data_IF_919361792635
#
_entry.id   IF_919361792635
#
_cell.length_a   1.000
_cell.length_b   1.000
_cell.length_c   1.000
_cell.angle_alpha   90.00
_cell.angle_beta   90.00
_cell.angle_gamma   90.00
#
_symmetry.space_group_name_H-M   'P 1'
#
loop_
_entity.id
_entity.type
_entity.pdbx_description
1 polymer ?
#
# COMPACT_ATOMS: atom_id res chain seq x y z
N UNK A 1 7.76 -40.63 17.94
CA UNK A 1 8.52 -39.60 18.06
C UNK A 1 8.91 -39.84 19.28
N UNK A 2 10.32 -40.07 19.19
CA UNK A 2 11.40 -40.61 20.53
C UNK A 2 11.34 -39.40 21.16
N UNK A 3 11.36 -38.79 22.38
CA UNK A 3 11.55 -37.35 22.97
C UNK A 3 12.86 -37.80 22.61
N UNK A 4 13.32 -36.97 22.48
CA UNK A 4 14.62 -35.87 21.89
C UNK A 4 14.59 -35.38 23.61
N UNK A 5 16.16 -36.29 24.18
CA UNK A 5 16.69 -35.47 25.47
C UNK A 5 16.58 -33.87 25.01
N UNK A 6 16.50 -33.15 26.13
CA UNK A 6 16.52 -31.90 26.04
C UNK A 6 18.42 -31.61 26.06
N UNK A 7 18.77 -29.95 25.41
CA UNK A 7 19.98 -30.20 25.16
C UNK A 7 20.68 -29.15 26.93
N UNK A 8 21.82 -30.23 27.17
CA UNK A 8 21.92 -29.62 28.58
C UNK A 8 23.89 -29.26 28.00
N UNK A 9 24.62 -28.55 29.01
CA UNK A 9 26.12 -28.14 29.32
C UNK A 9 26.78 -28.61 30.75
N UNK A 10 26.94 -29.18 31.29
CA UNK A 10 27.70 -29.35 32.55
C UNK A 10 28.89 -29.78 32.79
N UNK A 11 29.63 -28.97 33.48
CA UNK A 11 30.59 -27.88 33.80
C UNK A 11 31.23 -29.02 34.97
N UNK A 12 32.10 -30.20 34.91
CA UNK A 12 32.83 -31.02 35.37
C UNK A 12 34.43 -30.54 36.02
N UNK A 13 34.67 -30.60 37.26
CA UNK A 13 35.72 -30.03 37.67
C UNK A 13 37.11 -30.77 38.12
N UNK A 14 36.60 -32.16 37.96
CA UNK A 14 37.82 -32.98 38.17
C UNK A 14 38.08 -34.33 37.46
N UNK A 15 39.04 -34.64 36.94
CA UNK A 15 40.29 -34.41 37.31
C UNK A 15 41.02 -32.83 36.55
N UNK A 16 39.86 -32.89 34.93
CA UNK A 16 40.29 -31.66 34.13
C UNK A 16 38.96 -30.76 34.47
N UNK A 17 38.95 -29.47 34.13
CA UNK A 17 37.80 -28.78 33.96
C UNK A 17 37.11 -29.15 32.36
N UNK A 18 36.28 -29.51 32.31
CA UNK A 18 35.68 -30.28 31.45
C UNK A 18 34.04 -29.88 31.18
N UNK A 19 34.02 -29.09 30.23
CA UNK A 19 32.67 -28.77 29.52
C UNK A 19 32.02 -29.85 29.14
N UNK A 20 30.80 -30.74 29.54
CA UNK A 20 30.29 -31.78 28.90
C UNK A 20 28.75 -31.61 28.13
N UNK A 21 28.75 -32.03 26.88
CA UNK A 21 27.43 -31.31 26.16
C UNK A 21 26.49 -32.81 26.21
N UNK A 22 25.24 -32.33 26.17
CA UNK A 22 24.53 -33.77 25.99
C UNK A 22 23.00 -33.33 25.35
N UNK A 23 22.28 -33.79 24.96
CA UNK A 23 21.29 -33.74 24.27
C UNK A 23 21.10 -33.57 23.10
N UNK A 24 19.64 -33.32 22.70
CA UNK A 24 20.16 -32.43 21.03
C UNK A 24 19.94 -31.12 20.96
N UNK A 25 20.82 -30.41 20.36
CA UNK A 25 20.98 -29.22 19.98
C UNK A 25 20.21 -28.65 18.84
N UNK A 26 18.91 -28.30 18.29
CA UNK A 26 18.26 -27.97 17.25
C UNK A 26 17.64 -27.21 17.80
N UNK A 27 17.68 -26.22 16.36
CA UNK A 27 16.50 -25.03 16.00
C UNK A 27 15.13 -24.82 16.99
N UNK A 28 14.49 -26.16 17.28
CA UNK A 28 13.19 -25.91 17.64
C UNK A 28 13.45 -26.08 19.33
N UNK A 29 14.20 -26.87 19.35
CA UNK A 29 14.36 -27.06 21.32
C UNK A 29 15.00 -25.81 21.49
N UNK A 30 15.94 -24.92 20.74
CA UNK A 30 16.37 -23.59 21.39
C UNK A 30 15.62 -22.75 21.02
N UNK A 31 14.73 -22.95 20.53
CA UNK A 31 13.83 -21.47 20.18
C UNK A 31 12.91 -21.47 21.59
N UNK A 32 12.57 -22.54 22.22
CA UNK A 32 12.07 -21.95 23.77
C UNK A 32 13.17 -21.38 24.30
N UNK A 33 12.36 -20.14 25.08
CA UNK A 33 13.48 -19.08 25.76
C UNK A 33 13.73 -20.04 27.37
N UNK A 34 12.50 -20.90 27.84
CA UNK A 34 12.55 -21.98 28.47
C UNK A 34 14.28 -22.37 28.86
N UNK A 35 14.37 -22.79 27.80
CA UNK A 35 15.60 -24.11 27.61
C UNK A 35 16.85 -23.17 26.82
N UNK A 36 16.44 -22.16 26.06
CA UNK A 36 17.71 -21.08 25.54
C UNK A 36 18.94 -20.69 26.74
N UNK A 37 17.81 -19.59 27.17
CA UNK A 37 18.34 -19.03 28.43
C UNK A 37 19.66 -19.52 29.24
N UNK A 38 18.80 -20.62 30.04
CA UNK A 38 19.80 -21.17 31.17
C UNK A 38 21.30 -22.05 29.96
N UNK A 39 20.94 -22.62 29.06
CA UNK A 39 22.29 -22.86 28.24
C UNK A 39 22.88 -21.46 27.96
N UNK A 40 22.64 -20.15 27.40
CA UNK A 40 23.25 -19.13 27.27
C UNK A 40 24.07 -18.44 28.65
N UNK A 41 23.53 -18.77 29.59
CA UNK A 41 24.29 -18.33 30.48
C UNK A 41 25.35 -19.34 31.13
N UNK A 42 24.72 -20.60 30.90
CA UNK A 42 26.06 -21.69 31.61
C UNK A 42 27.23 -21.68 30.29
N UNK A 43 26.77 -21.20 28.77
CA UNK A 43 28.12 -21.18 27.80
C UNK A 43 28.35 -19.89 28.01
N UNK A 44 27.94 -18.60 28.57
CA UNK A 44 28.77 -17.42 29.21
C UNK A 44 29.32 -17.27 30.07
N UNK A 45 29.26 -18.54 31.12
CA UNK A 45 29.87 -19.33 32.08
C UNK A 45 31.45 -19.92 31.82
N UNK A 46 31.35 -20.49 30.59
CA UNK A 46 31.93 -21.08 30.12
C UNK A 46 33.15 -20.58 29.61
N UNK A 47 32.84 -19.50 28.92
CA UNK A 47 33.77 -18.96 28.23
C UNK A 47 34.76 -17.82 29.11
N UNK A 48 34.87 -17.85 30.51
CA UNK A 48 34.85 -17.06 31.22
C UNK A 48 36.22 -18.07 31.83
N UNK A 49 36.14 -18.94 31.59
CA UNK A 49 37.48 -20.44 31.98
C UNK A 49 38.53 -20.94 30.81
N UNK A 50 39.64 -20.40 30.72
CA UNK A 50 40.37 -20.19 29.97
C UNK A 50 41.05 -22.17 30.43
N UNK A 51 41.39 -22.57 29.03
CA UNK A 51 41.89 -24.08 29.09
C UNK A 51 41.21 -24.70 29.36
N UNK A 52 39.76 -24.79 29.06
CA UNK A 52 38.31 -25.82 29.29
C UNK A 52 38.69 -26.95 27.93
N UNK A 53 38.39 -28.17 28.83
CA UNK A 53 38.09 -29.25 27.79
C UNK A 53 36.90 -29.05 27.20
N UNK A 54 36.57 -29.65 25.80
CA UNK A 54 35.31 -30.10 25.29
C UNK A 54 35.06 -30.92 24.79
N UNK A 55 33.97 -31.61 25.54
CA UNK A 55 33.18 -33.21 25.48
C UNK A 55 32.02 -33.30 24.48
N UNK A 56 31.79 -33.73 23.24
CA UNK A 56 30.47 -33.26 22.67
C UNK A 56 29.90 -34.65 22.24
N UNK A 57 30.89 -35.55 22.72
CA UNK A 57 30.84 -37.12 22.81
C UNK A 57 29.02 -37.98 23.01
N UNK A 58 28.52 -37.16 23.54
CA UNK A 58 27.23 -37.62 24.16
C UNK A 58 25.85 -36.46 23.60
N UNK A 59 26.05 -35.66 22.68
CA UNK A 59 25.64 -35.34 21.88
C UNK A 59 24.54 -36.10 20.77
N UNK A 60 23.11 -36.33 21.38
CA UNK A 60 22.15 -36.66 19.99
C UNK A 60 21.91 -36.19 18.54
N UNK A 61 22.20 -35.09 18.60
CA UNK A 61 21.82 -34.31 17.47
C UNK A 61 22.42 -32.80 17.41
N UNK A 62 22.76 -32.57 16.35
CA UNK A 62 23.28 -31.35 16.77
C UNK A 62 23.00 -30.36 15.11
N UNK A 63 22.67 -29.36 15.05
CA UNK A 63 22.63 -28.62 14.17
C UNK A 63 23.39 -27.03 13.90
N UNK A 64 22.91 -26.46 12.89
CA UNK A 64 23.34 -25.21 12.53
C UNK A 64 23.40 -24.23 13.28
N UNK A 65 21.90 -23.82 13.79
CA UNK A 65 21.64 -23.04 15.15
C UNK A 65 22.77 -23.33 16.42
N UNK A 66 22.48 -24.66 16.53
CA UNK A 66 23.32 -24.96 17.86
C UNK A 66 24.56 -25.24 17.80
N UNK A 67 25.25 -25.36 16.45
CA UNK A 67 26.69 -25.01 15.66
C UNK A 67 27.32 -24.10 16.12
N UNK A 68 26.40 -23.03 15.63
CA UNK A 68 26.34 -21.33 15.73
C UNK A 68 26.69 -20.90 16.96
N UNK A 69 26.04 -21.33 18.29
CA UNK A 69 25.79 -21.14 19.63
C UNK A 69 27.02 -21.90 19.99
N UNK A 70 27.59 -22.70 19.74
CA UNK A 70 28.86 -23.26 20.42
C UNK A 70 30.08 -22.45 19.88
N UNK A 71 29.87 -22.47 18.29
CA UNK A 71 31.35 -21.68 17.65
C UNK A 71 31.16 -19.84 18.40
N UNK A 72 30.10 -19.36 19.11
CA UNK A 72 30.21 -18.17 19.40
C UNK A 72 31.09 -18.01 20.67
N UNK A 73 30.51 -19.75 21.51
CA UNK A 73 30.66 -19.40 22.92
C UNK A 73 32.55 -19.56 23.06
N UNK A 74 33.02 -20.45 21.63
CA UNK A 74 34.71 -20.40 21.35
C UNK A 74 35.44 -19.37 20.94
N UNK A 75 34.37 -18.44 21.05
CA UNK A 75 34.83 -17.11 20.52
C UNK A 75 35.95 -17.21 18.78
N UNK A 76 34.95 -18.34 18.33
CA UNK A 76 34.92 -18.18 16.34
C UNK A 76 36.28 -19.09 16.39
N UNK A 77 36.88 -19.91 17.18
CA UNK A 77 37.85 -20.57 16.86
C UNK A 77 37.94 -22.02 17.59
N UNK A 78 38.59 -23.04 16.88
CA UNK A 78 38.12 -24.61 17.60
C UNK A 78 38.57 -24.59 18.90
N UNK A 79 38.27 -25.28 19.99
CA UNK A 79 39.28 -25.05 21.15
C UNK A 79 40.14 -25.93 20.79
N UNK A 80 41.65 -26.31 21.51
CA UNK A 80 42.81 -27.22 21.32
C UNK A 80 42.37 -28.65 21.46
N UNK A 81 41.52 -28.45 23.02
CA UNK A 81 41.34 -29.76 23.18
C UNK A 81 39.47 -30.19 23.09
N UNK A 82 39.48 -30.72 22.05
CA UNK A 82 38.26 -30.60 21.72
C UNK A 82 37.64 -31.98 21.26
N UNK A 83 36.95 -33.12 22.01
CA UNK A 83 36.49 -33.85 21.80
C UNK A 83 35.17 -34.04 20.57
N UNK A 84 35.34 -34.56 19.47
CA UNK A 84 33.76 -34.09 19.22
C UNK A 84 33.67 -35.50 18.11
N UNK A 85 32.51 -36.21 18.16
CA UNK A 85 32.25 -37.07 16.62
C UNK A 85 32.70 -36.29 15.49
N UNK A 86 33.14 -37.43 14.76
CA UNK A 86 33.45 -37.09 12.82
C UNK A 86 32.44 -36.29 12.37
N UNK A 87 31.00 -37.36 12.06
CA UNK A 87 30.03 -36.48 11.80
C UNK A 87 29.62 -34.86 11.40
N UNK A 88 30.23 -34.02 12.62
CA UNK A 88 29.99 -32.91 13.04
C UNK A 88 31.38 -32.01 12.41
N UNK A 89 32.28 -32.70 12.07
CA UNK A 89 33.55 -31.81 11.84
C UNK A 89 33.23 -30.93 10.43
N UNK A 90 32.60 -31.46 9.69
CA UNK A 90 32.13 -30.78 8.71
C UNK A 90 31.46 -29.36 8.46
N UNK A 91 30.83 -29.30 9.94
CA UNK A 91 30.04 -28.71 9.78
C UNK A 91 30.44 -27.38 10.32
N UNK A 92 31.31 -27.38 11.58
CA UNK A 92 32.26 -26.37 12.23
C UNK A 92 33.53 -26.03 11.22
N UNK A 93 33.83 -26.62 10.26
CA UNK A 93 34.62 -26.56 9.25
C UNK A 93 33.99 -25.53 8.45
N UNK A 94 32.77 -25.60 8.11
CA UNK A 94 31.88 -24.93 7.04
C UNK A 94 32.11 -23.46 8.13
N UNK A 95 31.52 -23.57 9.31
CA UNK A 95 31.59 -22.85 10.36
C UNK A 95 32.59 -21.43 10.40
N UNK A 96 34.04 -22.28 10.20
CA UNK A 96 35.25 -21.68 10.00
C UNK A 96 35.47 -21.04 8.40
N UNK A 97 35.39 -21.56 7.40
CA UNK A 97 35.41 -21.00 6.13
C UNK A 97 34.53 -19.77 6.04
N UNK A 98 33.22 -20.03 6.30
CA UNK A 98 32.08 -18.59 6.59
C UNK A 98 32.77 -17.70 7.50
N UNK A 99 33.73 -17.68 8.56
CA UNK A 99 33.74 -16.68 9.57
C UNK A 99 34.84 -15.84 8.99
N UNK A 100 35.92 -16.22 8.24
CA UNK A 100 36.63 -15.70 7.33
C UNK A 100 36.44 -14.45 5.97
N UNK A 101 35.27 -14.86 5.99
CA UNK A 101 34.60 -14.39 4.64
C UNK A 101 34.13 -13.18 5.53
N UNK A 102 34.95 -11.21 5.44
CA UNK A 102 34.64 -9.97 5.94
C UNK A 102 33.56 -9.81 5.72
N UNK A 103 32.40 -10.34 6.32
CA UNK A 103 31.27 -9.45 5.61
C UNK A 103 31.69 -7.33 6.21
N UNK A 104 31.74 -7.05 4.78
CA UNK A 104 32.03 -5.86 4.76
C UNK A 104 30.98 -4.92 6.51
N UNK A 105 31.58 -4.60 6.88
CA UNK A 105 30.57 -4.01 8.21
C UNK A 105 28.96 -3.20 7.49
N UNK A 106 28.50 -2.82 7.97
CA UNK A 106 27.36 -1.94 7.50
C UNK A 106 27.97 -0.61 7.23
N UNK A 107 27.91 -0.37 6.30
CA UNK A 107 28.10 1.62 6.46
C UNK A 107 27.27 1.96 6.98
N UNK A 108 27.53 2.46 8.04
CA UNK A 108 26.82 3.34 8.88
C UNK A 108 26.56 4.39 7.92
N UNK A 109 25.63 4.60 7.16
CA UNK A 109 25.01 6.20 6.09
C UNK A 109 25.22 6.61 7.40
N UNK A 110 26.28 8.01 7.65
CA UNK A 110 26.02 9.19 8.20
C UNK A 110 25.21 10.12 7.26
N UNK A 111 23.69 9.92 7.33
CA UNK A 111 23.45 10.75 6.23
C UNK A 111 23.43 12.11 6.83
N UNK A 112 24.04 12.73 5.69
CA UNK A 112 23.93 13.85 5.84
C UNK A 112 22.50 14.55 4.91
N UNK A 113 22.18 15.28 5.72
CA UNK A 113 20.84 15.92 5.34
C UNK A 113 20.19 15.86 3.82
N UNK A 114 21.15 16.21 2.88
CA UNK A 114 21.41 16.14 1.30
C UNK A 114 21.34 14.44 0.88
N UNK A 115 21.93 13.66 1.43
CA UNK A 115 21.53 12.10 1.39
C UNK A 115 20.26 11.90 1.26
N UNK A 116 19.19 12.48 2.44
CA UNK A 116 18.22 11.97 2.42
C UNK A 116 17.30 12.96 1.22
N UNK A 117 17.56 13.68 0.77
CA UNK A 117 16.89 14.81 -0.23
C UNK A 117 17.14 13.74 -0.99
N UNK A 118 18.35 13.64 -1.37
CA UNK A 118 18.56 12.90 -3.28
C UNK A 118 17.79 12.05 -3.06
N UNK A 119 17.71 10.94 -2.01
CA UNK A 119 16.70 9.55 -1.93
C UNK A 119 15.00 9.91 -2.18
N UNK A 120 14.73 11.43 -1.74
CA UNK A 120 13.68 11.25 -1.76
C UNK A 120 13.08 11.78 -3.35
N UNK A 121 14.05 12.90 -3.63
CA UNK A 121 14.09 13.41 -5.30
C UNK A 121 14.18 11.71 -6.12
N UNK A 122 14.88 10.77 -5.87
CA UNK A 122 15.15 9.75 -6.93
C UNK A 122 13.85 8.38 -6.89
N UNK A 123 13.16 8.58 -5.61
CA UNK A 123 12.38 7.97 -4.79
C UNK A 123 10.81 8.65 -6.23
N UNK A 124 10.73 9.65 -5.89
CA UNK A 124 9.91 10.67 -6.67
C UNK A 124 9.89 10.25 -8.10
N UNK A 125 11.02 10.63 -8.85
CA UNK A 125 11.48 10.56 -10.09
C UNK A 125 11.24 8.82 -10.97
N UNK A 126 11.38 8.06 -9.65
CA UNK A 126 11.10 6.45 -10.30
C UNK A 126 9.52 6.27 -10.37
N UNK A 127 8.62 7.34 -9.16
CA UNK A 127 7.15 7.44 -9.17
C UNK A 127 6.54 7.66 -10.42
N UNK A 128 7.56 8.74 -11.02
CA UNK A 128 7.15 9.51 -12.32
C UNK A 128 7.25 8.68 -13.34
N UNK A 129 8.47 8.01 -13.57
CA UNK A 129 8.68 7.14 -14.46
C UNK A 129 8.04 5.97 -14.88
N UNK A 130 7.83 5.34 -13.44
CA UNK A 130 6.34 4.29 -13.81
C UNK A 130 4.77 4.42 -13.83
N UNK A 131 3.89 5.54 -13.33
CA UNK A 131 3.02 6.18 -14.27
C UNK A 131 3.50 6.64 -15.40
N UNK A 132 4.38 7.24 -16.23
CA UNK A 132 4.69 7.16 -17.27
C UNK A 132 4.58 6.46 -18.71
N UNK A 133 5.06 4.72 -17.98
CA UNK A 133 5.57 3.54 -18.40
C UNK A 133 3.65 3.37 -18.49
N UNK A 134 2.95 3.26 -17.27
CA UNK A 134 1.77 2.76 -17.10
C UNK A 134 0.94 3.87 -18.53
N UNK A 135 1.28 4.80 -18.38
CA UNK A 135 0.22 5.47 -19.41
C UNK A 135 0.90 4.92 -20.56
N UNK A 136 1.83 4.83 -21.00
CA UNK A 136 2.27 4.42 -22.48
C UNK A 136 1.54 3.00 -22.55
N UNK A 137 1.33 2.10 -21.87
CA UNK A 137 1.18 0.55 -21.86
C UNK A 137 -0.16 0.65 -21.62
N UNK A 138 -1.03 2.05 -21.13
CA UNK A 138 -2.44 2.07 -21.15
C UNK A 138 -3.24 2.49 -22.65
N UNK A 139 -2.13 3.59 -23.35
CA UNK A 139 -2.68 4.01 -24.76
C UNK A 139 -2.32 2.87 -25.95
N UNK A 140 -1.16 1.91 -26.05
CA UNK A 140 -0.90 0.80 -26.61
C UNK A 140 -2.28 0.11 -26.49
N UNK A 141 -2.42 -0.36 -25.12
CA UNK A 141 -3.55 -1.34 -25.15
C UNK A 141 -4.93 -1.25 -25.45
N UNK A 142 -5.43 0.61 -25.27
CA UNK A 142 -6.54 1.69 -25.53
C UNK A 142 -6.70 1.38 -27.03
N UNK A 143 -5.35 1.38 -27.84
CA UNK A 143 -5.16 1.36 -28.92
C UNK A 143 -5.41 0.23 -29.46
N UNK A 144 -5.19 -0.73 -29.21
CA UNK A 144 -5.66 -1.90 -29.43
C UNK A 144 -6.85 -2.83 -29.32
N UNK A 145 -7.49 -2.26 -28.28
CA UNK A 145 -8.87 -2.28 -27.78
C UNK A 145 -9.53 -1.69 -28.58
N UNK A 146 -9.17 -0.81 -29.05
CA UNK A 146 -10.03 0.56 -30.17
C UNK A 146 -9.82 -0.64 -31.73
N UNK A 147 -8.94 -0.99 -32.19
CA UNK A 147 -8.77 -1.78 -33.51
C UNK A 147 -9.66 -3.35 -33.19
N UNK A 148 -9.59 -3.14 -31.94
CA UNK A 148 -10.15 -4.96 -32.45
C UNK A 148 -11.17 -5.06 -31.14
N UNK A 149 -12.41 -4.66 -31.35
CA UNK A 149 -13.25 -4.28 -29.95
C UNK A 149 -14.18 -6.03 -29.24
N UNK A 150 -14.48 -6.64 -30.98
CA UNK A 150 -15.54 -8.35 -30.43
C UNK A 150 -14.01 -9.26 -29.04
N UNK A 151 -12.26 -8.50 -29.05
CA UNK A 151 -11.13 -9.31 -28.45
C UNK A 151 -11.31 -8.07 -27.32
N UNK A 152 -11.90 -6.94 -26.87
CA UNK A 152 -12.25 -6.49 -25.42
C UNK A 152 -12.52 -7.08 -24.11
N UNK A 153 -11.94 -6.89 -22.94
CA UNK A 153 -11.96 -7.42 -21.52
C UNK A 153 -13.61 -6.48 -21.28
N UNK A 154 -14.55 -7.09 -22.02
CA UNK A 154 -16.08 -6.21 -21.63
C UNK A 154 -16.72 -6.79 -20.12
N UNK A 155 -16.45 -7.78 -20.17
CA UNK A 155 -17.00 -8.81 -18.97
C UNK A 155 -16.21 -7.75 -17.31
N UNK A 156 -14.90 -8.09 -17.81
CA UNK A 156 -14.05 -6.72 -16.54
C UNK A 156 -14.34 -5.18 -16.64
N UNK A 157 -14.38 -5.15 -17.68
CA UNK A 157 -14.71 -3.90 -17.32
C UNK A 157 -16.28 -3.33 -16.71
N UNK A 158 -17.58 -4.14 -17.37
CA UNK A 158 -18.54 -4.32 -17.02
C UNK A 158 -18.49 -4.48 -15.45
N UNK A 159 -17.92 -5.16 -15.01
CA UNK A 159 -17.50 -5.71 -13.51
C UNK A 159 -17.24 -4.50 -12.70
N UNK A 160 -16.09 -3.93 -13.52
CA UNK A 160 -15.30 -2.64 -12.56
C UNK A 160 -16.45 -1.72 -12.48
N UNK A 161 -16.96 -0.88 -13.51
CA UNK A 161 -18.20 -0.35 -13.43
C UNK A 161 -19.00 -0.30 -12.29
N UNK A 162 -19.78 -1.52 -12.03
CA UNK A 162 -20.48 -1.87 -10.96
C UNK A 162 -20.06 -1.62 -9.65
N UNK A 163 -18.74 -2.02 -9.33
CA UNK A 163 -17.95 -2.15 -8.19
C UNK A 163 -17.91 -0.87 -7.65
N UNK A 164 -16.82 0.26 -8.61
CA UNK A 164 -16.85 1.52 -8.60
C UNK A 164 -17.66 2.02 -8.22
N UNK A 165 -18.78 2.47 -9.05
CA UNK A 165 -20.33 3.07 -9.71
C UNK A 165 -21.28 2.95 -8.76
N UNK A 166 -21.95 1.71 -8.75
CA UNK A 166 -22.99 1.29 -7.88
C UNK A 166 -22.90 1.62 -6.83
N UNK A 167 -21.55 0.77 -5.90
CA UNK A 167 -21.37 0.85 -4.22
C UNK A 167 -20.51 2.28 -4.21
N UNK A 168 -20.39 3.03 -4.83
CA UNK A 168 -20.42 4.89 -4.65
C UNK A 168 -21.54 5.87 -4.58
N UNK A 169 -22.71 5.43 -5.17
CA UNK A 169 -23.62 6.31 -5.10
C UNK A 169 -24.62 6.44 -3.89
N UNK A 170 -24.62 6.01 -2.80
CA UNK A 170 -24.78 6.10 -1.67
C UNK A 170 -24.19 7.27 -0.95
N UNK A 171 -22.65 7.24 -0.84
CA UNK A 171 -21.68 7.84 -0.21
C UNK A 171 -21.41 9.12 -0.53
N UNK A 172 -21.69 9.46 -2.10
CA UNK A 172 -21.85 10.21 -2.72
C UNK A 172 -22.40 11.58 -2.31
N UNK A 173 -24.03 10.81 -3.04
CA UNK A 173 -25.01 11.45 -2.66
C UNK A 173 -25.38 11.91 -0.72
N UNK A 174 -24.94 11.30 -0.24
CA UNK A 174 -24.97 11.94 1.36
C UNK A 174 -24.16 12.82 1.23
N UNK A 175 -23.29 13.13 1.10
CA UNK A 175 -22.19 13.92 1.21
C UNK A 175 -22.30 15.51 -0.08
N UNK A 176 -22.99 15.61 -1.13
CA UNK A 176 -23.18 16.35 -2.08
C UNK A 176 -24.27 16.86 -1.60
N UNK A 177 -25.75 16.25 -0.76
CA UNK A 177 -26.66 16.53 -0.35
C UNK A 177 -25.82 17.29 0.71
N UNK A 178 -25.03 17.21 1.79
CA UNK A 178 -24.94 17.81 3.24
C UNK A 178 -24.37 19.12 2.58
N UNK A 179 -23.16 18.94 1.82
CA UNK A 179 -22.28 19.88 1.13
C UNK A 179 -23.28 21.27 0.40
N UNK A 180 -24.17 20.65 -0.19
CA UNK A 180 -24.93 21.40 -1.05
C UNK A 180 -25.85 22.50 0.67
N UNK A 181 -26.62 21.92 1.36
CA UNK A 181 -27.51 23.06 2.47
C UNK A 181 -26.09 23.27 3.09
N UNK A 182 -24.93 22.78 3.48
CA UNK A 182 -23.91 23.81 4.38
C UNK A 182 -23.82 24.77 3.30
N UNK A 183 -23.40 25.20 1.69
CA UNK A 183 -22.56 25.96 1.27
C UNK A 183 -24.20 26.70 0.58
N UNK A 184 -25.20 26.43 0.46
CA UNK A 184 -26.62 27.19 0.33
C UNK A 184 -26.85 28.04 1.81
N UNK A 185 -26.76 27.08 2.97
CA UNK A 185 -27.12 28.46 4.12
C UNK A 185 -25.61 29.25 4.85
N UNK A 186 -24.54 29.05 4.13
CA UNK A 186 -23.26 30.01 4.54
C UNK A 186 -23.60 31.08 3.50
N UNK A 187 -24.02 30.80 2.36
CA UNK A 187 -23.85 31.80 1.02
C UNK A 187 -24.61 33.11 0.93
N UNK A 188 -25.93 31.87 1.37
CA UNK A 188 -27.78 32.89 1.44
C UNK A 188 -27.72 33.52 2.82
N UNK A 189 -26.82 33.42 3.91
CA UNK A 189 -26.57 34.06 4.73
C UNK A 189 -26.21 35.20 4.80
N UNK A 190 -24.67 35.16 3.64
CA UNK A 190 -24.09 36.28 3.33
C UNK A 190 -24.83 36.98 2.12
N UNK A 191 -25.63 36.75 1.33
CA UNK A 191 -26.20 37.23 0.18
C UNK A 191 -27.11 38.11 0.84
N UNK A 192 -28.10 37.97 1.95
CA UNK A 192 -29.04 38.19 2.52
C UNK A 192 -28.62 39.60 3.29
N UNK A 193 -27.58 39.22 3.78
CA UNK A 193 -27.26 40.79 4.44
C UNK A 193 -26.65 41.81 2.94
N UNK A 194 -26.56 41.70 1.82
CA UNK A 194 -26.38 42.57 0.96
C UNK A 194 -27.26 42.71 0.08
N UNK A 195 -28.56 42.38 0.09
CA UNK A 195 -29.70 42.37 -0.47
C UNK A 195 -29.58 41.27 -2.00
N UNK A 196 -28.51 40.45 -1.70
CA UNK A 196 -27.84 39.59 -3.35
C UNK A 196 -28.96 38.17 -3.34
N UNK A 197 -30.20 38.06 -2.88
CA UNK A 197 -30.24 36.61 -2.52
C UNK A 197 -30.85 36.22 -3.90
N UNK A 198 -31.54 36.94 -4.48
CA UNK A 198 -31.17 36.29 -6.18
C UNK A 198 -30.14 35.65 -7.27
N UNK A 199 -28.85 36.26 -6.55
CA UNK A 199 -27.37 35.36 -6.70
C UNK A 199 -27.19 34.23 -6.76
N UNK A 200 -27.55 33.92 -5.62
CA UNK A 200 -27.38 32.22 -4.77
C UNK A 200 -27.99 31.35 -5.40
N UNK A 201 -28.81 30.85 -6.19
CA UNK A 201 -28.89 29.93 -7.53
C UNK A 201 -27.37 30.22 -8.51
N UNK A 202 -27.09 31.10 -8.80
CA UNK A 202 -25.86 31.23 -9.61
C UNK A 202 -24.56 31.04 -9.31
N UNK A 203 -24.28 31.74 -8.02
CA UNK A 203 -23.37 30.95 -7.16
C UNK A 203 -23.29 29.81 -6.77
N UNK A 204 -24.17 28.51 -6.83
CA UNK A 204 -24.48 27.53 -6.36
C UNK A 204 -24.21 26.72 -7.61
N UNK A 205 -25.33 27.37 -8.21
CA UNK A 205 -24.54 26.46 -9.81
C UNK A 205 -23.94 26.24 -9.77
N UNK A 206 -23.16 27.25 -10.28
CA UNK A 206 -21.34 27.10 -10.80
C UNK A 206 -20.65 26.68 -10.18
N UNK A 207 -21.03 26.97 -8.69
CA UNK A 207 -19.44 26.24 -7.94
C UNK A 207 -19.92 25.14 -7.99
N UNK A 208 -21.30 24.60 -8.21
CA UNK A 208 -21.34 23.28 -7.78
C UNK A 208 -21.32 22.03 -9.09
N UNK A 209 -21.33 22.62 -10.12
CA UNK A 209 -21.32 21.91 -11.09
C UNK A 209 -20.09 22.04 -11.52
N UNK A 210 -19.29 23.35 -11.53
CA UNK A 210 -17.93 23.22 -12.45
C UNK A 210 -17.03 22.75 -11.25
N UNK A 211 -17.01 22.90 -10.15
CA UNK A 211 -15.77 22.60 -9.60
C UNK A 211 -16.14 21.91 -8.32
N UNK A 212 -17.04 22.13 -7.16
CA UNK A 212 -16.98 21.12 -5.93
C UNK A 212 -17.56 20.10 -6.24
N UNK A 213 -18.73 19.85 -7.39
CA UNK A 213 -19.21 18.10 -7.59
C UNK A 213 -18.06 17.27 -7.94
N UNK A 214 -17.17 17.62 -9.43
CA UNK A 214 -16.39 16.96 -9.79
C UNK A 214 -15.18 16.07 -8.54
N UNK A 215 -15.01 17.72 -7.79
CA UNK A 215 -13.46 17.17 -6.64
C UNK A 215 -13.89 16.36 -5.79
N UNK A 216 -15.73 16.51 -5.02
CA UNK A 216 -16.00 16.26 -4.26
C UNK A 216 -16.04 14.33 -4.64
N UNK A 217 -16.64 14.26 -5.87
CA UNK A 217 -16.87 13.14 -6.18
C UNK A 217 -15.60 12.17 -6.19
N UNK A 218 -14.39 13.30 -6.73
CA UNK A 218 -13.07 12.41 -6.66
C UNK A 218 -12.01 11.97 -5.50
N UNK A 219 -12.75 12.84 -4.65
CA UNK A 219 -11.82 12.68 -3.52
C UNK A 219 -12.99 11.60 -2.78
N UNK A 220 -13.72 11.27 -3.34
CA UNK A 220 -14.75 9.90 -2.14
C UNK A 220 -14.34 8.53 -3.32
N UNK A 221 -14.06 9.16 -4.31
CA UNK A 221 -13.95 7.91 -4.77
C UNK A 221 -12.46 7.42 -4.94
N UNK A 222 -11.42 8.28 -4.70
CA UNK A 222 -9.85 8.16 -4.58
C UNK A 222 -9.92 7.48 -3.39
N UNK A 223 -10.55 7.49 -1.75
CA UNK A 223 -10.65 7.26 -0.83
C UNK A 223 -11.10 5.57 -1.05
N UNK A 224 -12.24 5.24 -1.59
CA UNK A 224 -12.99 4.30 -1.57
C UNK A 224 -12.83 3.52 -3.04
N UNK A 225 -12.86 3.44 -4.12
CA UNK A 225 -12.28 3.16 -5.08
C UNK A 225 -11.14 2.16 -5.36
N UNK A 226 -10.39 3.80 -5.48
CA UNK A 226 -8.84 3.95 -5.52
C UNK A 226 -8.15 3.08 -4.56
N UNK A 227 -8.56 3.03 -3.38
CA UNK A 227 -7.47 2.32 -2.42
C UNK A 227 -7.87 0.73 -2.35
N UNK A 228 -9.59 0.06 -2.92
CA UNK A 228 -10.29 -0.87 -3.48
C UNK A 228 -8.95 -1.41 -4.64
N UNK A 229 -9.01 -0.80 -5.38
CA UNK A 229 -8.21 -1.34 -7.05
C UNK A 229 -6.36 -1.57 -6.03
N UNK A 230 -6.26 -0.80 -5.29
CA UNK A 230 -4.57 -0.96 -4.64
C UNK A 230 -4.92 -2.07 -3.86
N UNK A 231 -5.37 -2.22 -3.44
CA UNK A 231 -5.47 -3.22 -2.56
C UNK A 231 -5.84 -4.83 -2.80
N UNK A 232 -6.63 -4.67 -3.53
CA UNK A 232 -7.22 -5.93 -5.05
C UNK A 232 -5.57 -6.35 -5.81
N UNK A 233 -5.05 -5.25 -6.55
CA UNK A 233 -3.56 -5.66 -7.12
C UNK A 233 -2.75 -6.03 -6.39
N UNK A 234 -2.40 -5.68 -4.84
CA UNK A 234 -1.73 -5.63 -4.06
C UNK A 234 -2.03 -6.95 -3.17
N UNK A 235 -3.08 -7.29 -2.85
CA UNK A 235 -3.09 -8.75 -2.67
C UNK A 235 -3.13 -10.02 -3.62
N UNK A 236 -3.47 -9.43 -5.44
CA UNK A 236 -3.06 -10.88 -6.48
C UNK A 236 -1.31 -10.45 -6.13
N UNK A 237 -0.70 -9.41 -5.80
CA UNK A 237 0.75 -9.49 -5.93
C UNK A 237 1.66 -10.52 -4.73
N UNK A 238 0.89 -10.11 -3.21
CA UNK A 238 1.26 -11.28 -2.25
C UNK A 238 1.14 -12.66 -2.34
N UNK A 239 -0.11 -12.73 -3.27
CA UNK A 239 -0.43 -14.48 -3.50
C UNK A 239 -0.01 -14.77 -4.78
N UNK A 240 1.13 -13.94 -5.22
CA UNK A 240 1.98 -14.77 -6.63
C UNK A 240 0.96 -14.70 -7.64
N UNK A 241 -0.13 -14.21 -7.65
CA UNK A 241 -1.10 -13.93 -8.64
C UNK A 241 -1.16 -13.65 -10.51
N UNK A 242 -0.52 -12.22 -10.15
CA UNK A 242 0.43 -11.55 -11.00
C UNK A 242 1.56 -12.15 -11.95
N UNK A 243 2.26 -13.24 -10.81
CA UNK A 243 3.20 -14.25 -11.79
C UNK A 243 2.88 -14.78 -12.36
N UNK A 244 2.18 -15.97 -11.53
CA UNK A 244 1.42 -16.90 -12.16
C UNK A 244 0.37 -16.18 -13.96
N UNK A 245 -0.02 -15.22 -13.65
CA UNK A 245 -0.52 -14.85 -15.01
C UNK A 245 0.60 -14.44 -16.18
N UNK A 246 1.54 -13.64 -15.90
CA UNK A 246 2.82 -13.39 -16.70
C UNK A 246 3.17 -15.03 -17.19
N UNK A 247 3.42 -15.58 -16.63
CA UNK A 247 3.98 -17.47 -16.77
C UNK A 247 3.21 -18.04 -17.91
N UNK A 248 1.41 -17.51 -17.45
CA UNK A 248 0.44 -18.11 -18.51
C UNK A 248 0.42 -17.31 -19.69
N UNK A 249 1.51 -16.09 -20.14
CA UNK A 249 1.64 -15.62 -20.92
C UNK A 249 0.25 -14.50 -21.63
N UNK A 250 -0.89 -14.12 -20.07
CA UNK A 250 -1.53 -13.17 -19.81
C UNK A 250 -1.50 -11.85 -19.55
N UNK A 251 -1.51 -10.97 -20.20
CA UNK A 251 -1.25 -9.83 -20.63
C UNK A 251 -1.97 -8.63 -19.57
N UNK A 252 -1.11 -8.69 -18.83
CA UNK A 252 -1.33 -7.91 -17.02
C UNK A 252 -2.46 -6.23 -17.83
N UNK A 253 -1.60 -5.55 -18.15
CA UNK A 253 -1.84 -4.47 -18.43
C UNK A 253 -3.69 -4.41 -19.19
N UNK A 254 -3.95 -5.35 -20.39
CA UNK A 254 -5.01 -5.61 -21.39
C UNK A 254 -5.83 -6.22 -20.69
N UNK A 255 -5.90 -7.18 -19.67
CA UNK A 255 -6.45 -7.57 -19.35
C UNK A 255 -6.93 -7.16 -17.48
N UNK A 256 -5.91 -7.06 -16.65
CA UNK A 256 -6.44 -6.18 -15.49
C UNK A 256 -6.35 -4.59 -14.97
N UNK A 257 -5.67 -4.35 -15.82
CA UNK A 257 -4.95 -2.46 -15.42
C UNK A 257 -6.20 -1.63 -16.68
N UNK A 258 -5.89 -2.06 -17.85
CA UNK A 258 -6.80 -1.23 -18.94
C UNK A 258 -8.41 -1.08 -18.71
N UNK A 259 -8.91 -2.34 -18.17
CA UNK A 259 -10.49 -2.56 -17.63
C UNK A 259 -10.40 -1.68 -16.65
N UNK A 260 -9.87 -1.43 -15.46
CA UNK A 260 -10.08 -0.76 -14.09
C UNK A 260 -10.26 1.01 -14.91
N UNK A 261 -9.04 1.16 -15.54
CA UNK A 261 -9.21 2.61 -16.03
C UNK A 261 -9.97 3.04 -16.50
N UNK A 262 -10.61 2.39 -17.58
CA UNK A 262 -11.37 2.49 -18.45
C UNK A 262 -12.97 2.58 -17.72
N UNK A 263 -13.37 2.17 -16.49
CA UNK A 263 -14.20 1.53 -15.70
C UNK A 263 -14.32 2.92 -15.27
N UNK A 264 -13.18 3.45 -14.62
CA UNK A 264 -13.10 4.66 -13.56
C UNK A 264 -13.59 5.77 -14.27
N UNK A 265 -12.82 6.16 -15.33
CA UNK A 265 -13.13 6.72 -16.82
C UNK A 265 -14.80 7.43 -17.08
N UNK A 266 -15.37 5.97 -16.94
CA UNK A 266 -16.55 6.03 -17.21
C UNK A 266 -17.44 6.31 -16.47
N UNK A 267 -17.05 5.42 -15.11
CA UNK A 267 -17.95 5.85 -13.94
C UNK A 267 -18.26 7.65 -13.33
N UNK A 268 -16.62 7.70 -13.40
CA UNK A 268 -16.78 8.82 -12.91
C UNK A 268 -17.54 10.25 -12.97
N UNK A 269 -17.57 10.53 -14.45
CA UNK A 269 -18.69 11.41 -15.09
C UNK A 269 -20.31 11.27 -14.11
N UNK A 270 -20.58 9.96 -14.69
CA UNK A 270 -21.68 10.02 -14.31
C UNK A 270 -22.11 10.17 -12.56
N UNK A 271 -21.34 10.03 -12.03
CA UNK A 271 -21.08 10.18 -10.42
C UNK A 271 -20.70 11.37 -10.09
N UNK A 272 -20.46 12.16 -10.82
CA UNK A 272 -19.95 13.70 -10.84
C UNK A 272 -21.42 14.20 -11.13
N UNK A 273 -22.07 13.82 -12.31
CA UNK A 273 -23.63 14.44 -12.16
C UNK A 273 -24.91 13.91 -10.89
N UNK A 274 -24.55 12.86 -10.49
CA UNK A 274 -25.34 11.99 -9.24
C UNK A 274 -24.59 13.11 -8.55
N UNK A 275 -23.40 13.38 -7.94
CA UNK A 275 -23.63 14.27 -6.79
C UNK A 275 -24.02 15.87 -6.98
N UNK A 276 -23.79 16.11 -8.17
CA UNK A 276 -24.24 17.59 -8.31
C UNK A 276 -26.01 17.69 -7.89
N UNK A 277 -26.55 16.79 -8.73
CA UNK A 277 -28.21 16.78 -8.50
C UNK A 277 -28.08 16.87 -7.18
N UNK A 278 -27.48 15.77 -6.44
CA UNK A 278 -27.95 15.84 -4.61
C UNK A 278 -27.23 17.02 -3.73
N UNK A 279 -25.95 17.40 -4.33
CA UNK A 279 -25.64 18.82 -3.99
C UNK A 279 -26.85 20.02 -3.85
N UNK A 280 -27.56 19.76 -5.55
CA UNK A 280 -28.32 20.86 -5.79
C UNK A 280 -29.85 21.41 -5.09
N UNK A 281 -29.72 19.79 -4.63
CA UNK A 281 -31.18 19.63 -4.19
C UNK A 281 -30.57 19.80 -2.73
N UNK A 282 -30.00 19.54 -2.15
CA UNK A 282 -29.31 20.07 -0.59
C UNK A 282 -29.24 21.45 -0.55
N UNK A 283 -28.93 22.14 -1.71
CA UNK A 283 -28.86 23.98 -1.67
C UNK A 283 -30.27 24.61 -1.96
N UNK A 284 -31.32 24.02 -2.63
CA UNK A 284 -32.73 24.28 -2.87
C UNK A 284 -33.46 24.51 -1.78
N UNK A 285 -33.07 23.26 -0.64
CA UNK A 285 -33.79 23.00 0.56
C UNK A 285 -33.33 24.00 1.48
N UNK A 286 -32.07 23.97 1.60
CA UNK A 286 -31.45 25.11 2.37
C UNK A 286 -31.85 26.78 2.01
N UNK A 287 -31.92 27.03 0.77
CA UNK A 287 -32.35 27.78 0.37
C UNK A 287 -34.04 28.48 0.55
N UNK A 288 -34.95 27.34 0.63
CA UNK A 288 -36.08 27.50 0.91
C UNK A 288 -36.25 28.08 2.36
N UNK A 289 -35.77 27.55 2.89
CA UNK A 289 -35.38 27.74 4.46
C UNK A 289 -34.78 29.19 5.34
N UNK A 290 -33.87 29.30 4.62
CA UNK A 290 -32.94 30.76 4.82
C UNK A 290 -33.37 31.92 4.31
N UNK A 291 -33.95 32.08 2.92
CA UNK A 291 -34.14 33.21 1.63
C UNK A 291 -35.36 32.86 1.08
N UNK A 292 -36.60 31.83 2.01
CA UNK A 292 -37.99 31.46 1.73
C UNK A 292 -37.99 31.40 -0.19
N UNK A 293 -37.00 31.08 -1.06
CA UNK A 293 -36.94 30.88 -2.31
C UNK A 293 -37.69 29.36 -2.77
N UNK A 294 -38.71 29.36 -3.15
CA UNK A 294 -39.32 27.90 -3.51
C UNK A 294 -38.64 26.79 -4.56
N UNK A 295 -38.68 25.94 -4.00
CA UNK A 295 -37.48 24.91 -4.84
C UNK A 295 -38.02 24.91 -5.94
N UNK A 296 -39.07 25.08 -6.69
CA UNK A 296 -39.53 25.57 -8.28
C UNK A 296 -38.59 26.96 -8.76
N UNK A 297 -38.47 27.76 -8.18
CA UNK A 297 -37.91 29.02 -8.82
C UNK A 297 -36.42 28.50 -8.52
N UNK A 298 -36.14 28.02 -7.88
CA UNK A 298 -34.21 27.61 -8.02
C UNK A 298 -33.95 26.80 -8.94
N UNK A 299 -34.84 25.78 -9.39
CA UNK A 299 -35.00 24.64 -10.38
C UNK A 299 -35.17 25.67 -11.54
N UNK A 300 -36.12 26.07 -12.16
CA UNK A 300 -36.47 27.29 -13.32
C UNK A 300 -35.19 28.12 -13.47
N UNK A 301 -34.43 28.68 -12.06
CA UNK A 301 -33.61 29.64 -12.64
C UNK A 301 -31.83 29.37 -13.05
N UNK A 302 -31.52 27.84 -12.84
CA UNK A 302 -30.59 27.20 -12.85
C UNK A 302 -30.62 27.03 -14.05
N UNK A 303 -31.13 26.48 -15.11
CA UNK A 303 -30.21 26.94 -16.83
C UNK A 303 -29.97 28.02 -17.26
N UNK A 304 -30.32 29.03 -16.82
CA UNK A 304 -29.81 30.64 -16.97
C UNK A 304 -28.53 30.85 -16.31
N UNK A 305 -28.55 30.24 -14.84
CA UNK A 305 -27.91 30.53 -13.97
C UNK A 305 -26.39 29.64 -14.52
N UNK A 306 -26.32 28.63 -15.12
CA UNK A 306 -25.05 27.62 -15.28
C UNK A 306 -24.90 27.79 -16.93
N UNK A 307 -24.41 28.11 -17.64
CA UNK A 307 -23.91 28.14 -18.82
C UNK A 307 -23.72 26.66 -19.02
N UNK A 308 -23.94 25.76 -20.41
CA UNK A 308 -23.58 24.30 -20.84
C UNK A 308 -21.97 23.82 -20.78
N UNK A 309 -21.25 25.23 -21.04
CA UNK A 309 -19.94 25.28 -20.81
C UNK A 309 -19.55 24.40 -20.12
N UNK A 310 -19.80 25.00 -18.61
CA UNK A 310 -19.41 24.71 -17.03
C UNK A 310 -20.00 23.40 -16.91
N UNK A 311 -20.98 22.63 -17.37
CA UNK A 311 -21.85 21.42 -17.06
C UNK A 311 -20.37 20.53 -17.76
N UNK A 312 -19.85 21.10 -19.25
CA UNK A 312 -19.23 19.98 -19.80
C UNK A 312 -17.65 19.89 -18.94
N UNK A 313 -17.72 21.27 -18.68
CA UNK A 313 -15.68 21.12 -18.15
C UNK A 313 -15.70 20.28 -16.91
N UNK A 314 -17.19 20.41 -16.19
CA UNK A 314 -17.26 19.38 -15.15
C UNK A 314 -17.41 18.04 -15.65
N UNK A 315 -18.24 17.60 -16.31
CA UNK A 315 -17.98 16.28 -16.94
C UNK A 315 -16.31 15.89 -17.60
N UNK A 316 -15.83 17.18 -18.03
CA UNK A 316 -15.03 16.52 -18.43
C UNK A 316 -13.21 16.04 -17.61
N UNK A 317 -13.59 17.16 -16.60
CA UNK A 317 -12.93 16.89 -15.16
C UNK A 317 -13.21 15.70 -14.56
N UNK A 318 -14.65 15.40 -14.75
CA UNK A 318 -14.77 13.91 -13.94
C UNK A 318 -14.20 12.69 -15.05
N UNK A 319 -13.63 12.86 -16.06
CA UNK A 319 -13.11 11.62 -16.92
C UNK A 319 -11.76 11.66 -16.41
N UNK A 320 -10.92 12.87 -16.57
CA UNK A 320 -9.67 13.44 -15.96
C UNK A 320 -9.24 12.30 -14.44
N UNK A 321 -10.47 13.12 -13.69
CA UNK A 321 -10.12 12.60 -11.96
C UNK A 321 -9.85 10.73 -12.46
N UNK A 322 -10.51 10.42 -12.91
CA UNK A 322 -11.24 8.67 -13.06
C UNK A 322 -9.98 8.26 -13.73
N UNK A 323 -8.98 8.85 -14.61
CA UNK A 323 -8.21 8.11 -15.37
C UNK A 323 -7.06 8.73 -14.40
N UNK A 324 -6.75 9.68 -13.43
CA UNK A 324 -5.78 10.06 -13.08
C UNK A 324 -5.48 9.04 -11.88
N UNK A 325 -7.06 9.00 -10.77
CA UNK A 325 -7.10 8.08 -9.51
C UNK A 325 -6.65 6.35 -9.81
N UNK A 326 -7.52 5.72 -10.82
CA UNK A 326 -7.27 4.84 -11.34
C UNK A 326 -6.23 3.90 -11.83
N UNK A 327 -4.85 5.58 -12.45
CA UNK A 327 -3.77 5.00 -12.44
C UNK A 327 -2.60 4.89 -11.66
N UNK A 328 -3.20 6.05 -10.81
CA UNK A 328 -2.26 5.87 -9.47
C UNK A 328 -2.45 4.92 -8.40
N UNK A 329 -3.87 4.22 -8.32
CA UNK A 329 -4.35 2.85 -7.64
C UNK A 329 -3.50 1.85 -8.24
N UNK A 330 -3.40 1.89 -9.37
CA UNK A 330 -3.00 0.47 -10.41
C UNK A 330 -1.50 0.92 -10.47
N UNK A 331 -0.68 1.87 -9.87
CA UNK A 331 0.83 2.51 -10.03
C UNK A 331 1.13 1.64 -8.50
N UNK A 332 0.47 1.72 -7.24
CA UNK A 332 1.02 1.41 -6.68
C UNK A 332 0.64 0.40 -5.82
N UNK A 333 -0.60 -0.27 -6.44
CA UNK A 333 -1.37 -1.75 -6.42
C UNK A 333 -0.09 -2.94 -6.88
N UNK A 334 0.32 -2.49 -7.99
CA UNK A 334 1.38 -3.21 -8.92
C UNK A 334 3.04 -3.12 -8.37
N UNK A 335 3.24 -2.09 -7.14
CA UNK A 335 4.99 -1.71 -6.18
C UNK A 335 4.40 -2.52 -5.19
N UNK A 336 3.63 -2.86 -4.47
CA UNK A 336 3.52 -3.83 -3.12
C UNK A 336 4.32 -4.85 -3.20
N UNK A 337 5.09 -4.28 -1.76
CA UNK A 337 6.53 -6.08 -1.35
C UNK A 337 4.89 -7.06 -1.19
N UNK A 338 5.79 -8.56 -1.14
CA UNK A 338 4.64 -9.50 -0.98
C UNK A 338 4.68 -9.56 0.66
N UNK A 339 4.48 -8.10 1.40
CA UNK A 339 3.91 -8.62 3.06
C UNK A 339 2.73 -7.51 3.24
N UNK A 340 1.89 -8.29 4.31
CA UNK A 340 1.11 -7.13 4.85
C UNK A 340 0.99 -6.03 5.12
N UNK A 341 1.90 -5.28 6.22
CA UNK A 341 2.55 -4.01 6.42
C UNK A 341 2.85 -3.17 4.96
N UNK A 342 3.20 -3.81 3.79
CA UNK A 342 3.48 -2.97 2.63
C UNK A 342 2.25 -2.72 2.10
N UNK A 343 1.00 -3.50 2.42
CA UNK A 343 0.23 -3.39 1.47
C UNK A 343 -0.84 -2.45 2.11
N UNK A 344 -0.62 -2.52 3.39
CA UNK A 344 -1.33 -0.99 4.40
C UNK A 344 -0.94 0.24 3.62
N UNK A 345 0.25 0.29 3.51
CA UNK A 345 1.56 1.36 3.77
C UNK A 345 1.14 1.77 1.78
N UNK A 346 1.18 0.80 1.18
CA UNK A 346 0.75 1.40 -0.14
C UNK A 346 -0.71 1.87 -0.68
N UNK A 347 -1.97 0.74 0.04
CA UNK A 347 -3.32 1.18 0.22
C UNK A 347 -3.37 3.05 0.70
N UNK A 348 -2.66 3.56 1.54
CA UNK A 348 -2.81 4.79 2.00
C UNK A 348 -2.10 5.91 1.47
N UNK A 349 -1.14 5.24 0.56
CA UNK A 349 0.01 6.24 -0.24
C UNK A 349 -1.07 6.41 -1.23
N UNK A 350 -1.50 5.63 -1.80
CA UNK A 350 -2.08 5.65 -2.91
C UNK A 350 -3.32 6.64 -3.19
N UNK A 351 -3.93 6.73 -1.69
CA UNK A 351 -5.35 7.19 -1.55
C UNK A 351 -4.49 9.01 -1.62
N UNK A 352 -3.61 9.38 -0.82
CA UNK A 352 -3.11 10.72 -0.54
C UNK A 352 -2.60 11.42 -2.00
N UNK A 353 -1.62 10.21 -2.55
CA UNK A 353 -1.69 11.17 -4.10
C UNK A 353 -2.25 11.06 -4.81
N UNK A 354 -3.39 10.12 -5.16
CA UNK A 354 -4.73 10.65 -5.90
C UNK A 354 -5.05 11.71 -5.57
N UNK A 355 -5.78 12.14 -4.54
CA UNK A 355 -5.97 12.71 -3.83
C UNK A 355 -5.57 14.35 -4.40
N UNK A 356 -3.86 14.57 -3.81
CA UNK A 356 -3.33 15.31 -4.39
C UNK A 356 -3.46 15.71 -6.01
N UNK A 357 -3.13 14.70 -6.58
CA UNK A 357 -2.78 14.68 -7.85
C UNK A 357 -4.18 15.11 -8.63
N UNK A 358 -5.32 14.53 -8.33
CA UNK A 358 -6.84 15.45 -8.65
C UNK A 358 -6.90 16.90 -8.09
N UNK A 359 -6.68 17.33 -6.56
CA UNK A 359 -6.41 18.93 -6.66
C UNK A 359 -5.37 19.60 -7.41
N UNK A 360 -3.94 18.98 -7.87
CA UNK A 360 -3.35 20.01 -8.49
C UNK A 360 -4.16 20.10 -9.80
N UNK A 361 -4.68 18.80 -10.32
CA UNK A 361 -5.40 18.87 -11.90
C UNK A 361 -6.09 19.71 -11.97
N UNK A 362 -7.32 19.71 -10.97
CA UNK A 362 -8.36 20.60 -10.99
C UNK A 362 -8.13 21.94 -10.55
N UNK A 363 -6.85 22.61 -10.23
CA UNK A 363 -6.20 23.78 -10.01
C UNK A 363 -5.75 24.29 -11.95
N UNK A 364 -5.18 23.29 -12.42
CA UNK A 364 -5.08 23.47 -13.75
C UNK A 364 -6.52 23.99 -14.44
N UNK A 365 -7.60 22.88 -14.71
CA UNK A 365 -8.80 23.10 -14.95
C UNK A 365 -9.27 24.71 -14.57
N UNK A 366 -8.88 24.88 -13.22
CA UNK A 366 -9.77 26.28 -13.08
C UNK A 366 -9.11 27.82 -14.04
N UNK A 367 -8.31 27.24 -14.16
CA UNK A 367 -7.22 28.61 -15.44
C UNK A 367 -7.80 28.71 -16.59
#
# INVERSE_FOLDING_TARGET
MQRQRPPALNIELSPHLTARLSGAWLADLLSDDQIAAPLINSLAEAKQHHGLAWDLSSLTALDYIGAQMLWQAWGKRIPTELNMPTQYTALFRRLEEVSQIAIPAPVKQVGLPMGRLGQLSLNFALHIIGITELLGQFIIDLWHFLRHPSKGPWKEISANIYRTGYQALAITALVGLLIGVVLSYLSGQQLRNYGGDLFIVNLLGVSIIRELGPMLAAILIAGRSGSAITAQLGVMKVTEELDAMRVMGIPIGFRLIMPKILALAFTMPMIVIWTDIMALIGGAISAQVILDMSPGFFLHKLPDAVSLGNFWIGLGKGVVFGILISMIACHYGLRIKPNTESLGQGTTSSVVVSITTVIIADAIFAI
#
